data_IF_955166453919
#
_entry.id   IF_955166453919
#
_cell.length_a   1.000
_cell.length_b   1.000
_cell.length_c   1.000
_cell.angle_alpha   90.00
_cell.angle_beta   90.00
_cell.angle_gamma   90.00
#
_symmetry.space_group_name_H-M   'P 1'
#
loop_
_entity.id
_entity.type
_entity.pdbx_description
1 polymer ?
#
# COMPACT_ATOMS: atom_id res chain seq x y z
N UNK A 1 10.87 -3.81 -5.66
CA UNK A 1 11.50 -3.15 -4.09
C UNK A 1 10.43 -3.65 -3.17
N UNK A 2 10.53 -4.22 -2.15
CA UNK A 2 9.94 -4.71 -0.58
C UNK A 2 9.36 -3.45 0.05
N UNK A 3 8.14 -3.64 0.29
CA UNK A 3 7.66 -2.27 1.09
C UNK A 3 8.03 -2.41 2.53
N UNK A 4 8.81 -3.06 2.87
CA UNK A 4 9.65 -3.44 4.23
C UNK A 4 11.20 -2.31 3.97
N UNK A 5 11.63 -2.42 2.57
CA UNK A 5 12.75 -1.60 2.02
C UNK A 5 12.57 0.00 1.95
N UNK A 6 11.09 0.52 2.43
CA UNK A 6 10.84 1.62 2.17
C UNK A 6 11.20 2.62 3.20
N UNK A 7 12.25 3.45 3.44
CA UNK A 7 12.64 4.48 4.41
C UNK A 7 12.47 6.35 4.00
N UNK A 8 12.28 5.89 2.85
CA UNK A 8 12.33 7.76 2.42
C UNK A 8 11.48 7.76 1.14
N UNK A 9 11.13 9.18 0.93
CA UNK A 9 10.46 9.62 -0.07
C UNK A 9 11.10 8.84 -1.62
N UNK A 10 12.46 9.03 -1.82
CA UNK A 10 12.50 8.04 -2.87
C UNK A 10 12.13 6.73 -3.22
N UNK A 11 12.22 5.98 -1.85
CA UNK A 11 11.96 4.54 -1.88
C UNK A 11 10.31 4.46 -2.14
N UNK A 12 9.42 5.37 -1.73
CA UNK A 12 8.36 5.43 -1.64
C UNK A 12 8.18 5.60 -3.61
N UNK A 13 8.71 6.38 -4.27
CA UNK A 13 7.99 6.17 -5.45
C UNK A 13 8.92 5.05 -6.30
N UNK A 14 10.23 5.01 -5.89
CA UNK A 14 10.84 3.69 -6.32
C UNK A 14 9.65 2.12 -5.97
N UNK A 15 8.91 2.13 -4.70
CA UNK A 15 7.98 1.30 -4.54
C UNK A 15 6.76 1.13 -5.49
N UNK A 16 6.23 2.39 -5.87
CA UNK A 16 5.51 2.82 -6.58
C UNK A 16 5.53 2.14 -7.85
N UNK A 17 6.43 2.82 -8.15
CA UNK A 17 6.92 2.05 -9.68
C UNK A 17 7.46 0.75 -9.95
N UNK A 18 7.79 0.20 -9.18
CA UNK A 18 7.86 -1.29 -8.95
C UNK A 18 6.24 -2.14 -8.78
N UNK A 19 5.58 -1.61 -8.12
CA UNK A 19 3.92 -2.11 -7.84
C UNK A 19 3.27 -1.78 -9.22
N UNK A 20 3.01 -0.99 -9.87
CA UNK A 20 2.71 -0.66 -10.87
C UNK A 20 3.03 -1.47 -12.21
N UNK A 21 4.74 -1.60 -12.14
CA UNK A 21 5.06 -2.88 -13.20
C UNK A 21 4.81 -4.56 -12.75
N UNK A 22 4.67 -4.88 -11.67
CA UNK A 22 4.06 -5.89 -11.22
C UNK A 22 2.58 -6.10 -11.86
N UNK A 23 1.85 -5.29 -11.76
CA UNK A 23 0.65 -4.86 -11.74
C UNK A 23 0.28 -5.35 -13.62
N UNK A 24 1.50 -5.04 -14.35
CA UNK A 24 1.44 -4.64 -15.79
C UNK A 24 1.79 -6.44 -16.18
N UNK A 25 3.10 -6.73 -15.43
CA UNK A 25 3.72 -7.83 -16.20
C UNK A 25 2.64 -8.95 -15.41
N UNK A 26 2.13 -9.17 -14.60
CA UNK A 26 1.58 -9.88 -13.19
C UNK A 26 0.18 -10.00 -13.23
N UNK A 27 -0.65 -9.34 -13.90
CA UNK A 27 -1.70 -8.81 -13.68
C UNK A 27 -2.78 -9.60 -13.49
N UNK A 28 -2.78 -10.84 -14.34
CA UNK A 28 -3.35 -12.32 -14.05
C UNK A 28 -3.60 -12.41 -12.58
N UNK A 29 -2.30 -12.87 -11.94
CA UNK A 29 -2.33 -13.31 -10.64
C UNK A 29 -2.45 -12.17 -9.60
N UNK A 30 -2.97 -11.09 -9.78
CA UNK A 30 -3.56 -10.08 -8.70
C UNK A 30 -5.16 -10.58 -8.41
N UNK A 31 -5.11 -10.48 -7.15
CA UNK A 31 -6.45 -10.87 -7.20
C UNK A 31 -7.82 -9.74 -6.72
N UNK A 32 -7.02 -8.48 -7.10
CA UNK A 32 -7.98 -7.27 -6.17
C UNK A 32 -7.43 -6.61 -7.95
N UNK A 33 -7.94 -6.49 -9.13
CA UNK A 33 -7.75 -6.03 -10.52
C UNK A 33 -8.56 -4.64 -10.76
N UNK A 34 -9.77 -4.83 -10.14
CA UNK A 34 -10.48 -3.42 -10.37
C UNK A 34 -10.08 -2.75 -9.02
N UNK A 35 -9.90 -1.05 -8.96
CA UNK A 35 -9.93 -0.30 -8.38
C UNK A 35 -10.43 -0.22 -7.46
N UNK A 36 -11.76 -0.59 -7.30
CA UNK A 36 -12.96 -0.99 -6.28
C UNK A 36 -12.18 -1.78 -5.61
N UNK A 37 -12.28 -3.12 -5.96
CA UNK A 37 -11.57 -4.36 -5.36
C UNK A 37 -10.50 -3.41 -4.62
N UNK A 38 -9.73 -3.04 -5.18
CA UNK A 38 -8.17 -2.78 -4.61
C UNK A 38 -8.61 -2.00 -3.18
N UNK A 39 -9.19 -0.76 -3.71
CA UNK A 39 -9.57 -0.26 -2.24
C UNK A 39 -10.35 -0.83 -1.31
N UNK A 40 -11.11 -1.71 -1.04
CA UNK A 40 -12.20 -2.12 -0.31
C UNK A 40 -10.99 -3.36 0.26
N UNK A 41 -10.02 -3.99 -0.59
CA UNK A 41 -9.08 -5.06 0.41
C UNK A 41 -7.67 -3.95 0.68
N UNK A 42 -7.54 -2.81 0.30
CA UNK A 42 -7.11 -1.59 1.12
C UNK A 42 -7.02 -1.62 2.42
N UNK A 43 -9.20 -1.38 2.71
CA UNK A 43 -9.46 -1.19 3.77
C UNK A 43 -9.57 -2.36 4.46
N UNK A 44 -9.95 -3.09 4.26
CA UNK A 44 -9.99 -4.63 5.23
C UNK A 44 -8.45 -4.86 5.37
N UNK A 45 -7.26 -4.66 4.65
CA UNK A 45 -6.01 -4.54 5.79
C UNK A 45 -5.61 -3.89 6.78
N UNK A 46 -5.88 -2.57 6.48
CA UNK A 46 -5.71 -1.57 7.60
C UNK A 46 -6.68 -1.59 8.49
N UNK A 47 -7.80 -2.38 8.49
CA UNK A 47 -8.50 -2.62 9.53
C UNK A 47 -7.49 -3.80 10.48
N UNK A 48 -7.07 -4.37 10.20
CA UNK A 48 -6.87 -6.08 10.67
C UNK A 48 -4.91 -5.31 10.64
N UNK A 49 -4.24 -4.96 10.16
CA UNK A 49 -2.99 -5.12 10.13
C UNK A 49 -1.93 -4.93 11.65
N UNK A 50 -2.50 -4.57 12.43
CA UNK A 50 -2.06 -4.67 14.08
C UNK A 50 -1.64 -6.61 14.32
N UNK A 51 -2.67 -7.22 13.58
CA UNK A 51 -2.71 -8.37 13.40
C UNK A 51 -1.36 -8.78 13.00
N UNK A 52 -1.40 -8.85 11.60
CA UNK A 52 0.06 -8.99 10.97
C UNK A 52 0.93 -9.17 11.48
N UNK A 53 1.24 -7.81 12.03
CA UNK A 53 2.54 -7.57 12.81
C UNK A 53 2.55 -7.95 14.26
N UNK A 54 1.74 -8.47 14.84
CA UNK A 54 2.24 -8.95 16.25
C UNK A 54 2.35 -10.44 15.80
N UNK A 55 1.50 -11.11 14.59
CA UNK A 55 1.65 -12.49 14.59
C UNK A 55 2.89 -12.93 13.84
N UNK A 56 3.65 -11.64 12.79
CA UNK A 56 4.90 -12.24 12.31
C UNK A 56 6.11 -11.78 13.22
N UNK A 57 5.73 -11.48 14.47
CA UNK A 57 7.01 -10.84 15.32
C UNK A 57 7.68 -9.44 15.28
N UNK A 58 6.81 -8.86 14.49
CA UNK A 58 7.41 -7.44 13.98
C UNK A 58 6.44 -6.41 15.16
N UNK A 59 7.29 -5.45 14.82
CA UNK A 59 6.45 -4.30 15.68
C UNK A 59 5.52 -3.63 14.96
N UNK A 60 4.31 -3.33 15.77
CA UNK A 60 3.25 -2.64 15.24
C UNK A 60 3.66 -0.99 15.00
N UNK A 61 3.58 -0.70 13.33
CA UNK A 61 3.95 0.81 13.50
C UNK A 61 3.04 1.63 14.01
N UNK A 62 3.35 2.73 15.19
CA UNK A 62 2.90 3.90 16.44
C UNK A 62 3.32 5.10 15.35
N UNK A 63 3.83 5.06 14.51
CA UNK A 63 3.87 6.88 14.28
C UNK A 63 3.25 6.56 12.44
N UNK A 64 2.32 6.48 12.00
CA UNK A 64 1.63 6.58 11.18
C UNK A 64 0.69 7.84 10.80
N UNK A 65 1.66 8.53 9.79
CA UNK A 65 0.73 9.87 9.61
C UNK A 65 -0.50 9.64 8.30
N UNK A 66 -2.05 9.57 9.31
CA UNK A 66 -2.88 8.77 9.06
C UNK A 66 -3.13 9.97 7.58
N UNK A 67 -3.57 11.00 8.24
CA UNK A 67 -3.47 12.24 6.97
C UNK A 67 -2.82 11.95 5.98
N UNK A 68 -1.78 11.92 6.15
CA UNK A 68 -0.81 12.10 4.89
C UNK A 68 -1.37 10.87 3.50
N UNK A 69 -1.49 9.76 4.06
CA UNK A 69 -1.98 8.63 3.59
C UNK A 69 -2.99 8.93 2.82
N UNK A 70 -4.03 9.69 3.43
CA UNK A 70 -5.71 9.84 2.91
C UNK A 70 -5.79 11.25 1.95
N UNK A 71 -4.97 11.95 2.17
CA UNK A 71 -4.25 12.92 1.18
C UNK A 71 -4.20 12.51 -0.12
N UNK A 72 -2.92 11.76 0.01
CA UNK A 72 -2.40 11.15 -1.12
C UNK A 72 -3.53 10.19 -2.15
N UNK A 73 -3.88 9.19 -1.52
CA UNK A 73 -5.39 9.11 -1.88
C UNK A 73 -6.09 9.39 -2.82
N UNK A 74 -6.60 10.52 -1.88
CA UNK A 74 -7.48 11.82 -2.51
C UNK A 74 -7.28 12.86 -4.04
N UNK A 75 -5.85 13.12 -3.69
CA UNK A 75 -5.67 14.01 -4.73
C UNK A 75 -5.28 12.92 -6.03
N UNK A 76 -4.70 11.63 -5.51
CA UNK A 76 -4.87 10.78 -6.74
C UNK A 76 -5.88 10.34 -7.56
N UNK A 77 -7.18 10.52 -6.78
CA UNK A 77 -8.44 10.14 -6.93
C UNK A 77 -9.25 11.52 -8.33
N UNK A 78 -8.60 12.66 -7.87
CA UNK A 78 -9.42 13.81 -8.57
C UNK A 78 -8.25 14.69 -9.09
N UNK A 79 -6.65 14.50 -8.61
CA UNK A 79 -6.19 15.97 -9.63
C UNK A 79 -4.77 14.87 -10.40
N UNK A 80 -4.13 13.94 -9.98
CA UNK A 80 -3.44 13.43 -10.63
C UNK A 80 -3.70 12.37 -11.66
#
# INVERSE_FOLDING_TARGET
>A
MDAEQVRSKADFLQFMAALQQDLADNSPQWENRKLADYLEALGRWVEDMEGYYRNTGQEVPRQISWRVFASILRAASIYE
#
